data_IF_580315174420
#
_entry.id   IF_580315174420
#
_cell.length_a   1.000
_cell.length_b   1.000
_cell.length_c   1.000
_cell.angle_alpha   90.00
_cell.angle_beta   90.00
_cell.angle_gamma   90.00
#
_symmetry.space_group_name_H-M   'P 1'
#
loop_
_entity.id
_entity.type
_entity.pdbx_description
1 polymer ?
#
# COMPACT_ATOMS: atom_id res chain seq x y z
N UNK A 1 -57.39 -34.44 -5.76
CA UNK A 1 -56.55 -33.18 -6.13
C UNK A 1 -56.94 -32.32 -5.59
N UNK A 2 -57.64 -31.97 -3.90
CA UNK A 2 -58.44 -30.74 -3.25
C UNK A 2 -58.62 -29.41 -4.01
N UNK A 3 -59.44 -29.01 -4.56
CA UNK A 3 -59.24 -27.32 -5.44
C UNK A 3 -58.95 -26.59 -4.55
N UNK A 4 -59.01 -26.87 -3.45
CA UNK A 4 -58.38 -25.71 -2.16
C UNK A 4 -56.92 -25.58 -1.75
N UNK A 5 -56.28 -27.16 -2.16
CA UNK A 5 -55.10 -27.09 -2.67
C UNK A 5 -54.16 -26.33 -3.29
N UNK A 6 -55.15 -26.36 -4.40
CA UNK A 6 -54.78 -25.80 -5.98
C UNK A 6 -54.41 -24.12 -5.55
N UNK A 7 -55.92 -23.37 -4.90
CA UNK A 7 -56.35 -22.44 -5.10
C UNK A 7 -55.30 -21.71 -3.97
N UNK A 8 -54.85 -22.15 -2.83
CA UNK A 8 -53.75 -22.20 -2.01
C UNK A 8 -51.92 -21.94 -2.71
N UNK A 9 -51.70 -22.97 -3.45
CA UNK A 9 -50.96 -22.97 -4.22
C UNK A 9 -50.69 -21.53 -5.03
N UNK A 10 -51.61 -21.62 -5.49
CA UNK A 10 -51.68 -20.51 -6.89
C UNK A 10 -51.66 -19.05 -6.33
N UNK A 11 -52.22 -18.33 -4.79
CA UNK A 11 -51.86 -17.74 -4.05
C UNK A 11 -50.91 -17.77 -3.64
N UNK A 12 -50.68 -18.32 -2.93
CA UNK A 12 -48.67 -18.15 -2.20
C UNK A 12 -47.92 -17.93 -3.66
N UNK A 13 -47.60 -18.19 -4.72
CA UNK A 13 -46.85 -17.96 -6.09
C UNK A 13 -46.99 -16.83 -6.41
N UNK A 14 -48.55 -16.49 -6.19
CA UNK A 14 -49.24 -15.05 -6.72
C UNK A 14 -48.15 -13.53 -5.29
N UNK A 15 -48.39 -13.93 -4.39
CA UNK A 15 -47.86 -13.35 -2.92
C UNK A 15 -46.50 -13.37 -3.52
N UNK A 16 -45.42 -14.25 -3.36
CA UNK A 16 -44.02 -14.41 -3.70
C UNK A 16 -43.57 -13.65 -4.83
N UNK A 17 -44.29 -13.81 -6.12
CA UNK A 17 -43.95 -13.37 -6.64
C UNK A 17 -44.03 -11.73 -6.84
N UNK A 18 -45.11 -10.91 -6.24
CA UNK A 18 -45.52 -9.89 -5.72
C UNK A 18 -44.41 -9.28 -4.52
N UNK A 19 -43.85 -9.85 -3.46
CA UNK A 19 -43.29 -9.47 -2.59
C UNK A 19 -41.84 -9.72 -3.75
N UNK A 20 -41.25 -10.35 -3.92
CA UNK A 20 -40.00 -10.54 -4.88
C UNK A 20 -39.88 -9.51 -6.32
N UNK A 21 -40.61 -9.19 -6.62
CA UNK A 21 -40.95 -8.25 -7.60
C UNK A 21 -40.75 -6.59 -6.84
N UNK A 22 -41.52 -6.80 -5.53
CA UNK A 22 -41.42 -5.35 -4.48
C UNK A 22 -40.33 -5.12 -4.10
N UNK A 23 -39.43 -6.21 -3.30
CA UNK A 23 -38.10 -6.18 -3.18
C UNK A 23 -37.01 -5.48 -4.50
N UNK A 24 -37.54 -6.53 -5.40
CA UNK A 24 -36.42 -6.27 -6.29
C UNK A 24 -36.51 -4.30 -6.86
N UNK A 25 -37.60 -4.42 -7.13
CA UNK A 25 -38.06 -2.52 -7.21
C UNK A 25 -37.32 -1.95 -6.76
N UNK A 26 -37.31 -2.00 -5.10
CA UNK A 26 -37.10 -1.40 -3.89
C UNK A 26 -35.36 -0.95 -4.07
N UNK A 27 -34.86 -2.29 -4.19
CA UNK A 27 -33.45 -2.65 -4.00
C UNK A 27 -32.68 -1.96 -4.77
N UNK A 28 -33.06 -2.59 -5.59
CA UNK A 28 -32.44 -2.28 -7.66
C UNK A 28 -32.46 -0.49 -7.33
N UNK A 29 -33.84 0.03 -6.66
CA UNK A 29 -34.09 1.76 -7.00
C UNK A 29 -32.42 2.18 -6.09
N UNK A 30 -32.84 1.94 -4.71
CA UNK A 30 -31.85 2.32 -3.94
C UNK A 30 -30.46 1.98 -4.56
N UNK A 31 -30.22 1.14 -4.71
CA UNK A 31 -28.55 0.36 -5.55
C UNK A 31 -28.34 1.33 -6.93
N UNK A 32 -28.69 1.55 -7.62
CA UNK A 32 -28.71 2.35 -9.09
C UNK A 32 -28.49 4.10 -7.97
N UNK A 33 -29.40 4.76 -7.41
CA UNK A 33 -28.93 5.86 -7.00
C UNK A 33 -27.79 5.99 -6.19
N UNK A 34 -27.11 4.82 -5.81
CA UNK A 34 -25.95 5.31 -4.62
C UNK A 34 -24.52 4.65 -5.72
N UNK A 35 -25.36 3.87 -6.71
CA UNK A 35 -23.83 3.56 -7.55
C UNK A 35 -23.77 4.55 -8.68
N UNK A 36 -25.06 5.40 -8.82
CA UNK A 36 -25.04 6.14 -10.22
C UNK A 36 -24.27 7.41 -9.34
N UNK A 37 -24.59 8.23 -8.07
CA UNK A 37 -23.91 8.70 -7.35
C UNK A 37 -22.46 9.08 -7.12
N UNK A 38 -21.60 7.51 -6.91
CA UNK A 38 -20.39 7.51 -6.79
C UNK A 38 -19.31 7.17 -8.24
N UNK A 39 -20.04 7.60 -9.46
CA UNK A 39 -19.76 7.40 -10.94
C UNK A 39 -18.51 6.48 -11.11
N UNK A 40 -18.91 5.31 -10.84
CA UNK A 40 -18.49 3.73 -10.69
C UNK A 40 -18.48 3.24 -12.64
N UNK A 41 -17.97 3.18 -12.71
CA UNK A 41 -17.60 2.40 -14.38
C UNK A 41 -18.57 0.95 -14.24
N UNK A 42 -19.54 0.79 -14.96
CA UNK A 42 -20.14 -0.28 -14.79
C UNK A 42 -21.51 -0.24 -13.76
N UNK A 43 -21.90 -0.08 -13.21
CA UNK A 43 -23.06 -0.14 -11.87
C UNK A 43 -23.46 -0.87 -12.56
N UNK A 44 -24.38 -1.41 -13.75
CA UNK A 44 -25.15 -2.30 -14.03
C UNK A 44 -24.93 -3.65 -13.67
N UNK A 45 -23.47 -4.06 -13.98
CA UNK A 45 -23.22 -5.26 -12.97
C UNK A 45 -23.68 -5.42 -11.85
N UNK A 46 -23.61 -4.57 -11.26
CA UNK A 46 -23.57 -4.71 -9.65
C UNK A 46 -25.46 -4.94 -9.09
N UNK A 47 -26.49 -4.13 -10.10
CA UNK A 47 -27.57 -4.22 -9.76
C UNK A 47 -28.02 -5.61 -10.48
N UNK A 48 -27.23 -5.84 -11.78
CA UNK A 48 -27.64 -7.29 -12.20
C UNK A 48 -27.55 -8.56 -11.14
N UNK A 49 -26.44 -8.45 -10.51
CA UNK A 49 -26.22 -9.56 -9.25
C UNK A 49 -26.71 -9.36 -8.13
N UNK A 50 -27.10 -8.27 -7.92
CA UNK A 50 -28.32 -7.94 -6.69
C UNK A 50 -29.23 -8.66 -7.17
N UNK A 51 -30.07 -8.15 -8.34
CA UNK A 51 -31.20 -8.91 -8.95
C UNK A 51 -31.34 -10.52 -8.72
N UNK A 52 -29.89 -11.01 -9.68
CA UNK A 52 -29.78 -12.52 -9.61
C UNK A 52 -29.80 -13.16 -8.12
N UNK A 53 -28.88 -12.48 -7.19
CA UNK A 53 -29.32 -13.29 -5.73
C UNK A 53 -31.19 -13.03 -5.47
N UNK A 54 -31.81 -11.84 -5.54
CA UNK A 54 -33.22 -12.03 -4.98
C UNK A 54 -33.82 -12.93 -5.60
N UNK A 55 -34.08 -13.17 -6.91
CA UNK A 55 -34.52 -13.69 -7.62
C UNK A 55 -34.19 -15.27 -7.49
N UNK A 56 -33.14 -15.47 -6.99
CA UNK A 56 -32.67 -16.82 -6.57
C UNK A 56 -33.43 -17.12 -5.15
N UNK A 57 -33.77 -16.56 -4.26
CA UNK A 57 -34.49 -16.41 -3.29
C UNK A 57 -35.82 -16.51 -3.02
N UNK A 58 -36.41 -15.52 -3.92
CA UNK A 58 -37.95 -15.55 -4.28
C UNK A 58 -37.97 -17.14 -4.98
N UNK A 59 -37.24 -17.48 -5.59
CA UNK A 59 -37.65 -19.08 -6.17
C UNK A 59 -37.69 -19.89 -5.11
N UNK A 60 -36.44 -19.87 -4.72
CA UNK A 60 -36.05 -20.92 -3.61
C UNK A 60 -37.32 -21.30 -2.37
N UNK A 61 -38.04 -19.53 -2.09
CA UNK A 61 -38.91 -19.62 -1.49
C UNK A 61 -40.08 -20.67 -1.65
N UNK A 62 -40.40 -20.29 -3.15
CA UNK A 62 -41.77 -21.10 -3.53
C UNK A 62 -41.66 -22.63 -3.86
N UNK A 63 -40.58 -23.12 -4.15
CA UNK A 63 -40.07 -24.80 -3.92
C UNK A 63 -40.76 -25.41 -3.88
N UNK A 64 -40.29 -25.34 -2.81
CA UNK A 64 -40.72 -26.39 -0.96
C UNK A 64 -42.68 -26.11 -0.79
N UNK A 65 -43.02 -24.91 -0.78
CA UNK A 65 -44.77 -24.74 -0.70
C UNK A 65 -45.62 -25.19 -1.32
N UNK A 66 -44.99 -24.94 -2.78
CA UNK A 66 -45.98 -24.91 -4.22
C UNK A 66 -45.69 -26.07 -4.65
N UNK A 67 -44.43 -26.45 -5.12
CA UNK A 67 -44.01 -27.76 -5.81
C UNK A 67 -43.45 -29.50 -4.67
N UNK A 68 -43.54 -28.62 -3.85
CA UNK A 68 -43.14 -29.86 -2.63
C UNK A 68 -42.03 -30.34 -2.49
N UNK A 69 -41.01 -29.73 -3.13
CA UNK A 69 -39.40 -29.99 -3.45
C UNK A 69 -38.89 -29.50 -2.18
N UNK A 70 -38.00 -30.15 -1.75
CA UNK A 70 -37.14 -29.76 -0.43
C UNK A 70 -35.83 -28.80 -1.26
N UNK A 71 -36.07 -27.76 -0.46
CA UNK A 71 -34.89 -26.32 -0.80
C UNK A 71 -33.59 -27.04 -0.14
N UNK A 72 -33.43 -27.71 0.98
CA UNK A 72 -32.48 -28.17 1.62
C UNK A 72 -31.22 -28.34 0.69
N UNK A 73 -31.46 -29.23 -0.41
CA UNK A 73 -30.27 -29.64 -1.50
C UNK A 73 -29.84 -28.50 -1.92
N UNK A 74 -30.37 -27.65 -2.58
CA UNK A 74 -30.28 -25.94 -2.84
C UNK A 74 -29.69 -25.16 -2.11
N UNK A 75 -29.89 -25.15 -0.78
CA UNK A 75 -29.34 -24.09 0.14
C UNK A 75 -28.29 -25.42 0.76
N UNK A 76 -28.05 -26.16 0.60
CA UNK A 76 -26.85 -27.00 0.82
C UNK A 76 -25.68 -26.80 -0.54
N UNK A 77 -25.52 -26.68 -1.43
CA UNK A 77 -25.10 -26.40 -2.69
C UNK A 77 -24.75 -24.59 -2.71
N UNK A 78 -25.93 -23.63 -2.12
CA UNK A 78 -25.43 -22.43 -2.07
C UNK A 78 -24.01 -22.46 -0.87
N UNK A 79 -24.18 -22.76 0.37
CA UNK A 79 -23.36 -23.33 1.42
C UNK A 79 -22.10 -23.75 0.72
N UNK A 80 -22.06 -24.34 -0.10
CA UNK A 80 -20.60 -24.81 -0.79
C UNK A 80 -20.55 -23.87 -2.18
N UNK A 81 -21.41 -23.15 -2.65
CA UNK A 81 -20.93 -22.52 -3.28
C UNK A 81 -20.58 -20.26 -2.83
N UNK A 82 -21.11 -20.32 -1.75
CA UNK A 82 -20.30 -19.13 -0.87
C UNK A 82 -19.12 -19.45 0.18
N UNK A 83 -18.74 -20.95 0.61
CA UNK A 83 -16.95 -21.47 0.67
C UNK A 83 -16.28 -20.86 -0.51
N UNK A 84 -16.81 -20.94 -1.62
CA UNK A 84 -15.22 -20.58 -2.84
C UNK A 84 -15.77 -19.36 -2.79
N UNK A 85 -16.89 -18.67 -2.84
CA UNK A 85 -16.61 -17.51 -3.47
C UNK A 85 -16.04 -16.52 -2.41
N UNK A 86 -15.98 -16.98 -1.05
CA UNK A 86 -15.47 -16.53 0.16
C UNK A 86 -14.11 -16.67 -0.34
N UNK A 87 -13.55 -17.50 -0.32
CA UNK A 87 -11.74 -17.81 -1.15
C UNK A 87 -11.74 -17.11 -1.85
N UNK A 88 -12.58 -16.85 -3.22
CA UNK A 88 -12.38 -15.43 -4.55
C UNK A 88 -11.95 -14.40 -3.77
N UNK A 89 -13.36 -14.03 -2.60
CA UNK A 89 -13.09 -12.48 -2.00
C UNK A 89 -12.01 -12.59 -1.29
N UNK A 90 -11.43 -13.41 -0.21
CA UNK A 90 -10.78 -13.10 0.46
C UNK A 90 -9.37 -11.58 0.46
N UNK A 91 -9.00 -11.59 -0.74
CA UNK A 91 -8.10 -10.51 -0.37
C UNK A 91 -8.68 -9.14 -0.80
N UNK A 92 -9.69 -9.45 -1.37
CA UNK A 92 -10.41 -8.11 -1.12
C UNK A 92 -10.96 -7.53 0.19
N UNK A 93 -11.68 -8.50 0.94
CA UNK A 93 -11.70 -8.41 2.70
C UNK A 93 -10.93 -7.72 2.99
N UNK A 94 -9.46 -8.76 3.13
CA UNK A 94 -8.24 -8.74 3.96
C UNK A 94 -8.32 -7.02 3.73
N UNK A 95 -7.71 -6.57 2.55
CA UNK A 95 -7.66 -5.22 1.73
C UNK A 95 -8.58 -3.74 2.53
N UNK A 96 -9.78 -4.20 2.73
CA UNK A 96 -10.61 -3.30 3.02
C UNK A 96 -10.23 -3.51 5.03
N UNK A 97 -10.49 -4.98 5.54
CA UNK A 97 -10.34 -4.57 6.85
C UNK A 97 -8.79 -3.60 7.26
N UNK A 98 -7.82 -4.20 6.43
CA UNK A 98 -6.63 -3.82 6.88
C UNK A 98 -6.67 -2.18 6.55
N UNK A 99 -7.20 -1.84 5.64
CA UNK A 99 -7.55 -0.45 5.72
C UNK A 99 -8.01 0.77 6.26
N UNK A 100 -9.15 -0.22 6.94
CA UNK A 100 -9.67 0.49 8.20
C UNK A 100 -9.23 0.51 9.46
N UNK A 101 -8.03 -0.78 9.91
CA UNK A 101 -7.41 -0.61 10.75
C UNK A 101 -6.16 0.28 10.38
N UNK A 102 -5.54 0.25 9.35
CA UNK A 102 -4.48 1.40 9.74
C UNK A 102 -4.85 2.89 9.65
N UNK A 103 -6.27 3.31 9.03
CA UNK A 103 -7.02 4.30 8.77
C UNK A 103 -7.48 4.72 10.22
N UNK A 104 -7.77 4.03 11.21
CA UNK A 104 -8.23 3.73 12.35
C UNK A 104 -7.40 4.50 13.79
N UNK A 105 -6.30 3.30 13.26
CA UNK A 105 -5.63 2.88 14.46
C UNK A 105 -4.37 4.23 14.04
N UNK A 106 -4.60 4.81 13.06
CA UNK A 106 -3.03 5.95 12.38
C UNK A 106 -2.35 5.20 12.47
N UNK A 107 -1.81 4.33 12.02
CA UNK A 107 -0.77 3.50 11.87
C UNK A 107 -0.03 4.08 10.44
N UNK A 108 -0.30 4.46 9.60
CA UNK A 108 0.25 4.97 8.34
C UNK A 108 -0.67 6.68 8.43
N UNK A 109 -0.47 7.71 7.82
CA UNK A 109 -0.87 8.76 7.27
C UNK A 109 0.00 9.39 6.09
N UNK A 110 -1.35 10.28 5.42
CA UNK A 110 -0.70 10.97 4.39
C UNK A 110 0.59 11.59 4.87
N UNK A 111 1.62 11.93 4.01
CA UNK A 111 2.83 12.73 4.77
C UNK A 111 3.52 12.20 5.54
N UNK A 112 3.22 10.61 5.71
CA UNK A 112 4.61 10.14 6.65
C UNK A 112 5.17 9.58 5.45
N UNK A 113 6.71 9.41 5.96
CA UNK A 113 7.98 8.92 4.93
C UNK A 113 8.24 7.01 5.56
N UNK A 114 7.40 6.57 4.80
CA UNK A 114 7.47 5.04 4.65
C UNK A 114 8.55 4.16 4.26
N UNK A 115 9.15 3.00 4.36
CA UNK A 115 10.04 2.46 3.80
C UNK A 115 9.46 0.55 3.85
N UNK A 116 9.58 -0.13 3.06
CA UNK A 116 8.23 -1.02 2.70
C UNK A 116 8.18 -1.79 1.54
N UNK A 117 9.02 -3.41 2.07
CA UNK A 117 9.56 -4.36 1.08
C UNK A 117 10.93 -3.50 0.00
N UNK A 118 11.77 -2.65 0.67
CA UNK A 118 12.33 -2.14 -0.45
C UNK A 118 12.32 -1.10 -1.10
N UNK A 119 10.77 -0.22 -0.90
CA UNK A 119 10.41 0.65 -1.52
C UNK A 119 10.82 1.86 -0.41
N UNK A 120 10.70 3.32 -0.63
CA UNK A 120 10.90 4.10 0.51
C UNK A 120 10.37 5.47 -0.28
N UNK A 121 9.53 6.34 0.11
CA UNK A 121 8.70 6.88 -0.55
C UNK A 121 7.57 8.33 0.98
N UNK A 122 7.28 8.89 0.49
CA UNK A 122 6.14 9.65 0.82
C UNK A 122 4.36 9.16 0.68
N UNK A 123 3.98 8.49 2.06
CA UNK A 123 2.51 8.41 1.91
C UNK A 123 1.71 9.67 1.27
N UNK A 124 0.82 9.40 -0.11
CA UNK A 124 0.30 10.67 -0.66
C UNK A 124 -1.17 10.58 -0.60
N UNK A 125 -1.81 8.94 -0.40
CA UNK A 125 -2.87 8.46 0.14
C UNK A 125 -3.26 7.21 0.66
N UNK A 126 -4.20 7.00 1.37
CA UNK A 126 -4.50 5.83 2.00
C UNK A 126 -5.79 5.51 1.95
N UNK A 127 -6.30 4.62 1.02
CA UNK A 127 -7.80 3.99 0.74
C UNK A 127 -8.11 3.01 1.11
N UNK A 128 -9.71 2.72 0.97
CA UNK A 128 -10.10 1.33 1.33
C UNK A 128 -9.30 0.17 1.15
N UNK A 129 -8.58 0.14 0.43
CA UNK A 129 -8.03 -0.86 -0.41
C UNK A 129 -6.30 -1.14 -0.45
N UNK A 130 -5.95 0.40 -0.66
CA UNK A 130 -4.61 0.41 -0.69
C UNK A 130 -4.11 1.87 -0.36
N UNK A 131 -2.70 1.52 0.26
CA UNK A 131 -1.78 2.83 0.29
C UNK A 131 -0.97 3.47 -0.51
N UNK A 132 -0.94 4.55 -1.43
CA UNK A 132 -0.14 4.94 -2.04
C UNK A 132 1.17 5.89 -1.94
N UNK A 133 2.23 5.49 -2.14
CA UNK A 133 3.63 6.11 -1.83
C UNK A 133 4.56 6.35 -2.88
N UNK A 134 4.78 7.64 -2.87
CA UNK A 134 5.57 8.50 -3.45
C UNK A 134 6.95 8.94 -3.23
N UNK A 135 7.81 7.90 -4.51
CA UNK A 135 9.28 8.20 -4.17
C UNK A 135 9.61 9.61 -4.39
N UNK A 136 10.83 9.42 -4.38
CA UNK A 136 12.03 10.84 -4.54
C UNK A 136 12.16 11.17 -5.97
N UNK A 137 12.06 9.99 -7.05
CA UNK A 137 12.26 9.68 -8.50
C UNK A 137 11.17 9.87 -9.09
N UNK A 138 9.92 10.35 -8.80
CA UNK A 138 8.43 10.79 -8.90
C UNK A 138 7.71 9.30 -9.31
N UNK A 139 7.82 8.16 -8.52
CA UNK A 139 7.15 6.77 -8.89
C UNK A 139 5.98 6.82 -7.82
N UNK A 140 4.83 6.02 -8.20
CA UNK A 140 3.79 6.15 -7.53
C UNK A 140 4.08 4.40 -6.92
N UNK A 141 3.97 3.60 -6.11
CA UNK A 141 3.81 2.47 -5.45
C UNK A 141 2.09 2.35 -4.98
N UNK A 142 1.93 1.75 -5.46
CA UNK A 142 0.18 1.73 -4.88
C UNK A 142 0.55 -0.13 -4.08
N UNK A 143 0.39 0.18 -2.83
CA UNK A 143 0.47 -0.87 -1.85
C UNK A 143 -0.83 -1.59 -1.32
N UNK A 144 -1.27 -2.45 -1.76
CA UNK A 144 -2.47 -3.35 -1.17
C UNK A 144 -2.22 -3.26 0.66
N UNK A 145 -3.28 -2.68 0.90
CA UNK A 145 -3.73 -2.70 2.98
C UNK A 145 -3.20 -3.85 3.49
N UNK A 146 -3.41 -4.64 3.14
CA UNK A 146 -3.78 -6.26 3.44
C UNK A 146 -1.43 -6.38 3.56
N UNK A 147 -0.83 -6.12 2.78
CA UNK A 147 0.12 -5.87 2.74
C UNK A 147 1.15 -5.38 3.76
N UNK A 148 1.02 -4.21 3.68
CA UNK A 148 1.27 -3.67 4.89
C UNK A 148 0.85 -3.57 6.78
N UNK A 149 -0.45 -4.84 6.35
CA UNK A 149 -0.72 -4.75 8.13
C UNK A 149 0.22 -6.26 7.85
N UNK A 150 0.87 -7.04 7.34
CA UNK A 150 1.10 -8.20 7.21
C UNK A 150 2.49 -8.22 7.23
N UNK A 151 3.21 -6.91 6.75
CA UNK A 151 4.76 -6.72 6.45
C UNK A 151 5.41 -5.71 7.75
N UNK A 152 6.80 -5.92 8.14
CA UNK A 152 6.87 -5.03 8.66
C UNK A 152 7.46 -3.38 8.06
N UNK A 153 7.24 -2.50 8.47
CA UNK A 153 7.26 -1.35 7.41
C UNK A 153 8.04 -0.17 8.65
N UNK A 154 9.00 0.50 8.37
CA UNK A 154 9.55 1.43 8.89
C UNK A 154 9.19 2.88 8.43
N UNK A 155 8.16 3.52 9.46
CA UNK A 155 7.96 5.32 9.90
C UNK A 155 9.28 5.76 9.61
N UNK A 156 10.48 6.71 8.99
CA UNK A 156 11.48 7.45 9.04
C UNK A 156 10.85 8.93 9.61
N UNK A 157 12.11 9.04 10.91
CA UNK A 157 11.77 10.34 11.38
C UNK A 157 12.30 11.17 10.83
N UNK A 158 12.07 12.80 11.06
CA UNK A 158 12.82 13.59 10.14
C UNK A 158 14.23 13.18 10.63
N UNK A 159 14.79 13.31 11.13
CA UNK A 159 16.06 12.71 10.70
C UNK A 159 16.99 11.89 9.89
N UNK A 160 15.97 11.03 9.60
CA UNK A 160 15.98 10.18 8.45
C UNK A 160 15.85 10.21 7.17
N UNK A 161 14.73 11.23 7.07
CA UNK A 161 13.88 11.74 6.13
C UNK A 161 14.99 11.84 4.88
N UNK A 162 15.91 12.56 4.71
CA UNK A 162 16.86 13.23 4.11
C UNK A 162 17.74 12.57 3.83
N UNK A 163 18.42 11.76 4.99
CA UNK A 163 19.58 11.07 5.35
C UNK A 163 19.91 9.99 4.15
N UNK A 164 21.44 10.57 3.43
CA UNK A 164 21.70 9.76 2.63
C UNK A 164 23.39 9.20 3.04
N UNK A 165 24.28 8.30 2.61
CA UNK A 165 25.77 8.26 3.22
C UNK A 165 26.50 7.56 1.74
N UNK A 166 27.43 8.77 1.72
CA UNK A 166 28.92 8.45 0.86
C UNK A 166 29.75 7.75 1.39
N UNK A 167 30.04 6.82 0.69
CA UNK A 167 31.20 5.89 1.47
C UNK A 167 32.41 6.34 0.82
N UNK A 168 33.42 6.76 2.16
CA UNK A 168 34.72 7.07 1.71
C UNK A 168 35.75 6.23 2.18
N UNK A 169 37.16 5.87 1.95
CA UNK A 169 38.31 4.93 2.47
C UNK A 169 39.41 6.18 2.75
N UNK A 170 39.74 6.23 3.83
CA UNK A 170 40.64 7.13 4.19
C UNK A 170 41.99 6.39 4.82
N UNK A 171 43.42 7.27 4.25
CA UNK A 171 44.47 6.91 4.27
C UNK A 171 45.09 6.36 5.82
N UNK A 172 45.68 4.67 5.80
CA UNK A 172 45.88 4.74 7.51
C UNK A 172 46.67 5.96 7.98
N UNK A 173 47.65 6.51 7.48
CA UNK A 173 48.71 7.68 7.89
C UNK A 173 47.60 9.38 8.18
N UNK A 174 46.92 8.94 8.09
CA UNK A 174 45.85 10.40 8.24
C UNK A 174 44.97 10.43 9.26
N UNK A 175 45.22 11.82 9.68
CA UNK A 175 44.42 11.68 10.58
C UNK A 175 42.97 12.02 10.67
N UNK A 176 42.19 11.29 11.44
CA UNK A 176 40.80 10.94 11.23
C UNK A 176 40.32 12.78 11.53
N UNK A 177 40.70 13.05 12.84
CA UNK A 177 39.84 14.42 12.66
C UNK A 177 39.84 15.38 12.07
N UNK A 178 41.00 15.77 11.53
CA UNK A 178 41.34 17.38 10.40
C UNK A 178 40.81 16.71 9.08
N UNK A 179 40.27 15.29 8.92
CA UNK A 179 39.74 14.79 7.67
C UNK A 179 38.50 14.76 8.07
N UNK A 180 37.88 14.73 8.87
CA UNK A 180 36.43 14.56 9.41
C UNK A 180 35.66 16.51 9.20
N UNK A 181 37.15 17.23 9.74
CA UNK A 181 36.66 18.36 9.51
C UNK A 181 36.53 19.20 8.33
N UNK A 182 37.55 18.62 7.21
CA UNK A 182 37.56 18.93 6.07
C UNK A 182 36.73 18.26 5.29
N UNK A 183 36.14 17.23 5.62
CA UNK A 183 35.38 16.57 4.81
C UNK A 183 33.52 17.43 4.87
N UNK A 184 33.69 17.82 6.46
CA UNK A 184 32.38 18.26 6.66
C UNK A 184 31.79 19.70 6.01
N UNK A 185 33.46 20.39 5.71
CA UNK A 185 32.84 21.98 5.10
C UNK A 185 33.15 21.53 3.95
N UNK A 186 33.57 20.77 3.23
CA UNK A 186 33.78 20.31 1.67
C UNK A 186 32.45 19.79 1.35
N UNK A 187 31.56 18.83 2.12
CA UNK A 187 30.33 18.11 1.97
C UNK A 187 29.32 19.68 1.96
N UNK A 188 28.97 20.03 2.98
CA UNK A 188 28.34 21.38 2.90
C UNK A 188 28.48 22.53 2.19
N UNK A 189 29.44 23.02 1.51
CA UNK A 189 29.91 23.36 0.70
C UNK A 189 29.43 23.26 -0.82
N UNK A 190 29.19 21.81 -0.95
CA UNK A 190 28.95 21.25 -2.40
C UNK A 190 27.41 20.83 -2.34
N UNK A 191 26.85 20.49 -1.09
CA UNK A 191 25.70 20.47 -1.16
C UNK A 191 24.96 21.90 -1.73
N UNK A 192 24.90 22.81 -0.70
CA UNK A 192 24.67 24.22 -0.95
C UNK A 192 22.77 24.15 -0.91
N UNK A 193 22.31 24.65 -2.23
CA UNK A 193 20.77 24.28 -2.03
C UNK A 193 19.95 22.92 -1.70
N UNK A 194 20.83 22.45 -1.70
CA UNK A 194 20.34 20.73 -2.06
C UNK A 194 20.44 20.50 -0.16
N UNK A 195 20.66 20.88 0.54
CA UNK A 195 21.22 20.65 1.37
C UNK A 195 19.50 20.89 3.01
N UNK A 196 19.35 20.02 3.13
CA UNK A 196 18.59 20.02 4.88
C UNK A 196 18.96 20.95 5.60
N UNK A 197 18.51 22.16 5.99
CA UNK A 197 19.50 23.16 6.62
C UNK A 197 19.28 22.52 8.10
N UNK A 198 17.98 22.07 8.86
CA UNK A 198 17.97 21.27 9.93
C UNK A 198 19.03 20.05 10.23
N UNK A 199 20.01 20.11 9.46
CA UNK A 199 20.77 19.06 9.82
C UNK A 199 22.26 19.30 9.13
N UNK A 200 23.50 19.05 10.34
CA UNK A 200 24.57 18.92 9.80
C UNK A 200 24.84 18.00 9.00
N UNK A 201 25.98 17.98 8.08
CA UNK A 201 26.86 17.06 7.65
C UNK A 201 27.49 16.49 8.56
N UNK A 202 27.25 14.89 8.83
CA UNK A 202 27.96 13.74 9.93
C UNK A 202 29.17 13.05 8.88
N UNK A 203 29.89 12.91 9.99
CA UNK A 203 31.29 12.21 9.69
C UNK A 203 31.84 10.77 10.67
N UNK A 204 31.54 9.81 9.75
CA UNK A 204 31.61 8.55 11.19
C UNK A 204 32.55 7.66 10.49
N UNK A 205 33.35 7.05 11.39
CA UNK A 205 34.44 5.55 10.65
C UNK A 205 33.85 4.29 11.66
N UNK A 206 33.76 3.64 10.79
CA UNK A 206 32.99 2.49 10.92
C UNK A 206 34.36 1.16 11.09
N UNK A 207 35.42 1.26 10.49
CA UNK A 207 36.24 0.25 10.97
C UNK A 207 37.33 0.41 10.44
N UNK A 208 39.03 -0.67 10.42
CA UNK A 208 39.91 -0.90 9.67
C UNK A 208 39.69 -1.79 8.57
N UNK A 209 40.19 -1.35 7.20
CA UNK A 209 40.69 -2.88 6.29
C UNK A 209 41.89 -2.61 6.13
N UNK A 210 42.56 -3.33 5.08
CA UNK A 210 43.45 -3.57 4.61
C UNK A 210 44.41 -2.23 3.91
N UNK A 211 43.69 -1.11 3.53
CA UNK A 211 43.74 -0.26 2.68
C UNK A 211 43.70 1.19 2.89
N UNK A 212 42.90 1.17 4.56
CA UNK A 212 42.46 2.29 5.61
C UNK A 212 41.61 2.11 6.12
N UNK A 213 41.29 3.30 6.62
CA UNK A 213 39.98 3.28 7.48
C UNK A 213 38.23 3.70 6.93
N UNK A 214 37.38 2.85 7.01
CA UNK A 214 36.35 3.03 6.08
C UNK A 214 35.55 4.04 7.29
N UNK A 215 35.08 5.17 6.48
CA UNK A 215 34.05 6.01 6.70
C UNK A 215 32.67 6.30 6.11
N UNK A 216 31.95 7.03 6.53
CA UNK A 216 30.30 7.47 5.70
C UNK A 216 30.35 8.64 6.16
N UNK A 217 30.11 9.54 4.72
CA UNK A 217 29.44 10.97 4.85
C UNK A 217 28.15 11.49 4.82
N UNK A 218 27.62 11.34 5.93
CA UNK A 218 25.94 11.37 6.15
C UNK A 218 25.74 12.74 5.67
N UNK A 219 24.81 12.25 4.92
CA UNK A 219 24.15 13.80 4.01
C UNK A 219 22.41 14.33 4.40
N UNK A 220 22.09 15.25 4.65
CA UNK A 220 21.00 15.29 4.97
C UNK A 220 20.53 16.22 3.49
N UNK A 221 19.61 15.97 3.01
CA UNK A 221 19.21 16.46 1.77
C UNK A 221 17.48 16.98 1.74
N UNK A 222 17.38 17.85 1.17
CA UNK A 222 15.60 18.67 1.18
C UNK A 222 14.65 16.80 0.44
N UNK A 223 13.73 17.11 0.72
CA UNK A 223 12.24 15.69 0.47
C UNK A 223 12.34 15.75 -1.00
N UNK A 224 12.57 17.04 -1.79
CA UNK A 224 12.37 17.00 -3.34
C UNK A 224 13.76 16.54 -3.76
N UNK A 225 14.44 16.60 -3.37
CA UNK A 225 16.40 16.13 -3.81
C UNK A 225 16.07 14.48 -3.67
N UNK A 226 16.51 13.92 -5.37
CA UNK A 226 17.01 12.38 -5.17
C UNK A 226 18.32 12.55 -4.90
N UNK A 227 18.56 11.29 -3.90
CA UNK A 227 19.86 11.46 -3.28
C UNK A 227 21.14 10.67 -3.96
N UNK A 228 20.75 10.09 -5.18
CA UNK A 228 22.12 10.21 -6.00
C UNK A 228 22.52 11.70 -6.47
N UNK A 229 21.98 13.17 -7.06
CA UNK A 229 22.48 14.05 -7.23
C UNK A 229 23.23 14.60 -5.91
N UNK A 230 22.88 14.10 -4.43
CA UNK A 230 23.53 15.05 -3.77
C UNK A 230 24.83 14.01 -3.91
N UNK A 231 25.13 12.60 -3.91
CA UNK A 231 25.61 11.92 -3.73
C UNK A 231 27.33 12.06 -4.82
N UNK A 232 26.97 12.41 -5.79
CA UNK A 232 27.70 13.14 -7.03
C UNK A 232 28.10 14.17 -6.94
N UNK A 233 27.88 15.08 -6.42
CA UNK A 233 28.30 16.49 -5.86
C UNK A 233 29.04 16.31 -4.83
N UNK A 234 28.91 15.84 -3.85
CA UNK A 234 29.95 15.48 -2.58
C UNK A 234 31.03 14.39 -3.15
N UNK A 235 30.74 13.36 -3.88
CA UNK A 235 31.83 12.32 -4.20
C UNK A 235 32.88 13.14 -5.09
N UNK A 236 32.38 13.95 -6.29
CA UNK A 236 33.27 15.01 -7.26
C UNK A 236 34.01 15.65 -6.51
N UNK A 237 33.52 16.25 -5.38
CA UNK A 237 34.42 17.30 -4.33
C UNK A 237 35.40 16.82 -3.79
N UNK A 238 35.11 15.20 -3.43
CA UNK A 238 36.30 14.65 -2.52
C UNK A 238 37.40 13.89 -3.14
N UNK A 239 36.58 13.61 -4.57
CA UNK A 239 37.99 12.78 -5.38
C UNK A 239 39.02 13.56 -5.42
N UNK A 240 40.53 12.65 -5.15
CA UNK A 240 41.87 13.02 -5.73
C UNK A 240 42.25 14.10 -4.40
N UNK A 241 41.64 13.88 -2.97
CA UNK A 241 42.17 14.70 -1.85
C UNK A 241 42.93 13.60 -1.68
N UNK A 242 44.21 14.16 -0.70
CA UNK A 242 45.90 13.39 -0.15
C UNK A 242 45.29 12.35 0.53
N UNK A 243 43.91 12.74 1.19
CA UNK A 243 43.84 12.08 3.00
C UNK A 243 42.98 10.75 2.18
N UNK A 244 42.52 10.81 0.94
CA UNK A 244 41.45 9.81 0.36
C UNK A 244 42.31 8.35 -0.22
N UNK A 245 42.02 7.43 0.53
CA UNK A 245 42.75 6.00 -0.41
C UNK A 245 42.46 6.18 -2.17
N UNK A 246 43.82 5.57 -2.03
CA UNK A 246 43.64 5.49 -3.70
C UNK A 246 43.39 3.68 -4.09
N UNK A 247 42.26 4.10 -4.96
CA UNK A 247 42.18 2.44 -5.35
C UNK A 247 42.96 1.74 -6.42
N UNK A 248 44.03 2.34 -6.33
CA UNK A 248 45.47 2.28 -7.19
C UNK A 248 46.20 0.98 -6.38
N UNK A 249 46.15 1.13 -5.34
CA UNK A 249 47.17 -0.19 -4.77
C UNK A 249 45.76 -1.41 -4.53
N UNK A 250 45.28 -1.41 -4.79
CA UNK A 250 44.19 -2.93 -4.85
C UNK A 250 44.29 -3.71 -6.11
N UNK A 251 45.24 -2.84 -7.12
CA UNK A 251 45.53 -3.85 -8.30
C UNK A 251 46.71 -4.71 -8.63
N UNK A 252 47.74 -4.58 -7.20
CA UNK A 252 48.78 -5.41 -7.22
C UNK A 252 48.69 -6.57 -6.46
#
# INVERSE_FOLDING_TARGET
MDWATVVWKVVYLAVAAVVTLVVDRGVTRVARRVLDASSIPSASIFVNIIRGVIWAFGLLSVLEPVFGIKATAFVAALGVTSVVLSFGLQDTVSNVFSGLGLMLGKVVQPGDYVSVGGFEGFVTDVNWRSTIVHDRLGNDQVIPNSVLNKTAFTRKGASSLGCCGVDVLVRPDADLTSVSEEVRRLATEALGELADDAFEVGVTFSGFDAYGTRGTVWLHVRPDVAFGAAQDRVTRVLQGRPWLADAAGARE
#
